data_IF_380507894688
#
_entry.id   IF_380507894688
#
_cell.length_a   1.000
_cell.length_b   1.000
_cell.length_c   1.000
_cell.angle_alpha   90.00
_cell.angle_beta   90.00
_cell.angle_gamma   90.00
#
_symmetry.space_group_name_H-M   'P 1'
#
loop_
_entity.id
_entity.type
_entity.pdbx_description
1 polymer ?
#
# COMPACT_ATOMS: atom_id res chain seq x y z
N UNK A 1 2.49 -10.09 8.82
CA UNK A 1 1.51 -9.50 9.25
C UNK A 1 0.32 -9.90 9.28
N UNK A 2 -0.37 -9.78 10.21
CA UNK A 2 -1.99 -10.37 10.73
C UNK A 2 -2.92 -9.49 9.65
N UNK A 3 -4.19 -9.80 10.02
CA UNK A 3 -4.86 -8.85 8.95
C UNK A 3 -5.48 -7.50 10.20
N UNK A 4 -4.91 -7.74 11.36
CA UNK A 4 -4.62 -6.20 12.36
C UNK A 4 -3.47 -5.29 12.27
N UNK A 5 -2.52 -6.23 11.65
CA UNK A 5 -1.18 -5.44 11.72
C UNK A 5 -0.90 -4.68 10.41
N UNK A 6 -1.65 -5.42 9.48
CA UNK A 6 -2.06 -4.72 7.97
C UNK A 6 -2.70 -3.15 8.09
N UNK A 7 -3.84 -3.54 8.68
CA UNK A 7 -5.00 -2.30 9.10
C UNK A 7 -3.99 -1.16 9.82
N UNK A 8 -3.34 -1.37 10.81
CA UNK A 8 -3.06 -0.62 11.33
C UNK A 8 -1.46 0.46 10.81
N UNK A 9 -1.17 -0.44 9.50
CA UNK A 9 -0.19 0.41 8.53
C UNK A 9 -1.14 1.63 8.12
N UNK A 10 -1.92 1.42 7.48
CA UNK A 10 -3.16 3.24 7.52
C UNK A 10 -2.88 4.31 8.29
N UNK A 11 -2.85 3.88 10.08
CA UNK A 11 -2.39 4.99 11.03
C UNK A 11 -0.52 4.98 10.75
N UNK A 12 0.09 4.12 10.34
CA UNK A 12 1.35 4.51 10.73
C UNK A 12 1.84 5.25 9.28
N UNK A 13 1.10 5.03 7.99
CA UNK A 13 1.38 5.81 6.84
C UNK A 13 1.20 7.26 7.39
N UNK A 14 -0.13 7.47 7.74
CA UNK A 14 -0.80 8.77 8.13
C UNK A 14 0.56 9.70 9.02
N UNK A 15 0.93 8.87 9.90
CA UNK A 15 1.72 9.63 10.76
C UNK A 15 3.11 9.96 9.89
N UNK A 16 3.74 8.85 9.32
CA UNK A 16 4.95 9.50 8.73
C UNK A 16 5.12 10.61 7.73
N UNK A 17 3.21 10.32 6.77
CA UNK A 17 3.07 12.04 6.61
C UNK A 17 3.32 13.49 6.89
N UNK A 18 2.58 13.16 8.01
CA UNK A 18 2.23 14.20 9.15
C UNK A 18 4.29 14.36 9.75
N UNK A 19 4.82 13.37 9.94
CA UNK A 19 6.13 13.96 9.87
C UNK A 19 7.36 14.33 8.75
N UNK A 20 6.75 14.45 7.67
CA UNK A 20 7.11 15.11 6.93
C UNK A 20 7.72 14.43 5.58
N UNK A 21 7.65 12.96 5.72
CA UNK A 21 7.49 12.26 4.62
C UNK A 21 6.73 12.55 3.41
N UNK A 22 7.40 12.16 2.15
CA UNK A 22 6.54 12.37 1.01
C UNK A 22 5.79 11.14 0.63
N UNK A 23 4.71 11.00 -0.17
CA UNK A 23 3.54 10.13 -0.43
C UNK A 23 4.46 9.24 -1.77
N UNK A 24 5.29 9.55 -2.37
CA UNK A 24 6.55 9.14 -3.18
C UNK A 24 7.33 7.79 -2.35
N UNK A 25 7.68 8.69 -1.21
CA UNK A 25 8.43 7.70 -0.36
C UNK A 25 7.84 7.08 0.18
N UNK A 26 6.72 6.72 0.86
CA UNK A 26 5.96 5.74 1.12
C UNK A 26 5.07 4.86 -0.03
N UNK A 27 5.13 5.35 -0.82
CA UNK A 27 4.36 4.36 -2.70
C UNK A 27 4.85 3.23 -2.50
N UNK A 28 6.13 2.42 -2.40
CA UNK A 28 6.54 1.23 -2.69
C UNK A 28 5.48 0.87 -1.49
N UNK A 29 5.76 0.93 -0.43
CA UNK A 29 4.86 0.09 0.98
C UNK A 29 3.27 0.04 0.83
N UNK A 30 2.65 1.16 0.57
CA UNK A 30 1.57 1.91 -0.05
C UNK A 30 1.16 0.69 -0.50
N UNK A 31 1.69 0.68 -1.82
CA UNK A 31 1.22 -0.49 -3.23
C UNK A 31 1.57 -1.90 -2.65
N UNK A 32 2.22 -2.51 -2.12
CA UNK A 32 3.00 -3.24 -1.67
C UNK A 32 1.11 -4.23 -0.49
N UNK A 33 1.48 -3.28 0.36
CA UNK A 33 -0.10 -3.27 1.02
C UNK A 33 -1.44 -3.95 0.78
N UNK A 34 -1.60 -2.87 -0.54
CA UNK A 34 -2.72 -2.95 -1.53
C UNK A 34 -2.86 -4.28 -2.36
N UNK A 35 -1.52 -4.98 -2.63
CA UNK A 35 -1.15 -5.95 -3.47
C UNK A 35 -1.57 -7.49 -2.49
N UNK A 36 -0.91 -6.92 -1.56
CA UNK A 36 -1.11 -8.24 -0.26
C UNK A 36 -2.64 -8.35 0.38
N UNK A 37 -3.14 -7.31 0.84
CA UNK A 37 -4.31 -7.12 1.05
C UNK A 37 -5.78 -7.35 0.06
N UNK A 38 -5.42 -7.15 -1.54
CA UNK A 38 -6.34 -7.71 -2.47
C UNK A 38 -5.99 -9.11 -2.63
N UNK A 39 -4.72 -9.74 -2.32
CA UNK A 39 -4.59 -11.26 -2.61
C UNK A 39 -5.31 -12.01 -1.69
N UNK A 40 -5.66 -11.77 -0.46
CA UNK A 40 -6.05 -12.19 0.74
C UNK A 40 -7.63 -11.84 0.88
N UNK A 41 -8.24 -10.60 0.50
CA UNK A 41 -9.90 -10.52 0.41
C UNK A 41 -10.23 -10.81 -1.09
N UNK A 42 -10.17 -10.43 -2.11
CA UNK A 42 -10.51 -10.57 -3.76
C UNK A 42 -10.24 -12.11 -4.34
N UNK A 43 -9.03 -12.41 -3.14
CA UNK A 43 -8.17 -13.85 -4.15
C UNK A 43 -6.91 -13.20 -5.34
N UNK A 44 -7.15 -12.06 -5.75
CA UNK A 44 -6.76 -11.29 -6.92
C UNK A 44 -5.04 -10.90 -6.58
N UNK A 45 -3.93 -11.18 -7.13
CA UNK A 45 -2.99 -10.22 -6.29
C UNK A 45 -2.50 -10.05 -8.19
N UNK A 46 -2.41 -8.34 -7.85
CA UNK A 46 -1.91 -7.63 -8.50
C UNK A 46 -0.76 -7.93 -9.63
N UNK A 47 -0.68 -8.14 -11.00
CA UNK A 47 0.08 -8.29 -12.15
C UNK A 47 1.15 -6.40 -11.51
N UNK A 48 2.20 -6.72 -12.22
CA UNK A 48 3.35 -5.85 -12.27
C UNK A 48 3.07 -4.79 -13.17
N UNK A 49 1.92 -4.57 -14.69
CA UNK A 49 1.60 -3.79 -15.49
C UNK A 49 0.76 -3.42 -14.38
N UNK A 50 -0.41 -3.58 -13.68
CA UNK A 50 -1.29 -3.10 -12.64
C UNK A 50 -0.79 -2.22 -11.77
N UNK A 51 0.69 -2.79 -11.15
CA UNK A 51 0.97 -1.88 -10.44
C UNK A 51 1.67 -0.49 -11.02
N UNK A 52 2.16 -0.61 -12.23
CA UNK A 52 2.75 0.31 -12.94
C UNK A 52 1.65 1.36 -13.62
N UNK A 53 0.72 1.21 -14.01
CA UNK A 53 -0.30 1.38 -14.25
C UNK A 53 -0.63 2.49 -12.67
N UNK A 54 -0.69 1.86 -11.45
CA UNK A 54 -1.10 2.73 -10.48
C UNK A 54 -0.38 4.01 -10.13
N UNK A 55 0.35 3.13 -10.28
CA UNK A 55 2.07 4.70 -9.72
C UNK A 55 1.76 5.57 -11.44
N UNK A 56 1.40 5.16 -12.29
CA UNK A 56 0.92 6.22 -13.20
C UNK A 56 0.00 7.40 -12.91
N UNK A 57 -0.57 6.48 -12.23
CA UNK A 57 -2.33 7.40 -11.83
C UNK A 57 -2.06 7.83 -10.69
N UNK A 58 -1.26 7.73 -9.60
CA UNK A 58 -0.60 8.77 -8.69
C UNK A 58 0.08 9.97 -9.02
#
# INVERSE_FOLDING_TARGET
LSNEDLRNKTADFKSRYQDGESLDDILPEAFALVREMSRRTTGMRHYDVQILGGILLH
#
